data_IF_772712633628
#
_entry.id   IF_772712633628
#
_cell.length_a   1.000
_cell.length_b   1.000
_cell.length_c   1.000
_cell.angle_alpha   90.00
_cell.angle_beta   90.00
_cell.angle_gamma   90.00
#
_symmetry.space_group_name_H-M   'P 1'
#
loop_
_entity.id
_entity.type
_entity.pdbx_description
1 polymer ?
#
# COMPACT_ATOMS: atom_id res chain seq x y z
N UNK A 1 14.49 -14.65 27.07
CA UNK A 1 13.38 -15.09 26.17
C UNK A 1 13.54 -15.99 25.45
N UNK A 2 13.54 -17.44 25.21
CA UNK A 2 13.98 -17.66 23.91
C UNK A 2 13.33 -17.55 22.49
N UNK A 3 13.46 -17.25 21.94
CA UNK A 3 12.64 -17.30 20.89
C UNK A 3 11.76 -18.67 20.54
N UNK A 4 10.88 -18.78 20.18
CA UNK A 4 10.05 -19.37 19.51
C UNK A 4 10.31 -20.84 18.68
N UNK A 5 10.08 -21.80 18.41
CA UNK A 5 10.53 -22.32 17.03
C UNK A 5 9.51 -21.45 15.89
N UNK A 6 8.31 -21.48 16.14
CA UNK A 6 7.77 -20.54 15.13
C UNK A 6 8.23 -18.91 14.41
N UNK A 7 8.55 -18.25 15.77
CA UNK A 7 9.81 -16.71 15.28
C UNK A 7 10.54 -17.24 15.01
N UNK A 8 11.30 -18.52 14.65
CA UNK A 8 12.80 -18.60 15.03
C UNK A 8 12.86 -18.99 12.83
N UNK A 9 11.89 -19.70 13.04
CA UNK A 9 12.06 -20.03 11.23
C UNK A 9 11.16 -19.20 10.27
N UNK A 10 10.40 -18.59 10.74
CA UNK A 10 9.60 -17.31 10.49
C UNK A 10 10.57 -16.47 10.04
N UNK A 11 11.72 -15.86 11.29
CA UNK A 11 12.75 -14.76 10.69
C UNK A 11 13.62 -15.53 9.84
N UNK A 12 13.80 -16.42 10.06
CA UNK A 12 14.96 -17.50 8.92
C UNK A 12 14.57 -17.24 7.26
N UNK A 13 12.57 -17.53 7.33
CA UNK A 13 12.08 -17.60 6.15
C UNK A 13 11.90 -16.29 5.50
N UNK A 14 12.00 -15.17 6.44
CA UNK A 14 11.17 -13.75 5.77
C UNK A 14 13.38 -12.92 5.48
N UNK A 15 14.12 -13.39 6.14
CA UNK A 15 15.25 -13.40 5.57
C UNK A 15 16.14 -14.19 4.07
N UNK A 16 15.16 -15.33 4.01
CA UNK A 16 15.42 -16.07 2.74
C UNK A 16 14.95 -15.23 1.75
N UNK A 17 13.43 -14.44 1.96
CA UNK A 17 13.20 -14.16 1.01
C UNK A 17 13.24 -12.52 0.93
N UNK A 18 14.21 -11.85 1.77
CA UNK A 18 14.78 -10.72 1.38
C UNK A 18 15.70 -10.13 0.07
N UNK A 19 15.83 -10.82 -0.87
CA UNK A 19 16.60 -10.67 -2.30
C UNK A 19 16.43 -11.90 -2.92
N UNK A 20 17.23 -12.03 -4.26
CA UNK A 20 17.04 -12.69 -5.23
C UNK A 20 17.71 -14.07 -4.83
N UNK A 21 16.49 -15.12 -5.63
CA UNK A 21 16.51 -16.43 -5.73
C UNK A 21 17.98 -17.16 -5.69
N UNK A 22 18.97 -16.81 -5.79
CA UNK A 22 20.76 -17.01 -5.93
C UNK A 22 21.13 -17.63 -4.23
N UNK A 23 21.34 -18.86 -4.85
CA UNK A 23 21.80 -19.89 -3.72
C UNK A 23 22.68 -19.28 -2.33
N UNK A 24 23.74 -18.60 -3.03
CA UNK A 24 24.81 -17.85 -2.36
C UNK A 24 24.45 -17.02 -1.54
N UNK A 25 22.96 -15.80 -1.99
CA UNK A 25 22.44 -15.07 -1.73
C UNK A 25 21.28 -15.48 -0.56
N UNK A 26 20.80 -16.37 -0.66
CA UNK A 26 19.83 -16.57 0.31
C UNK A 26 20.46 -17.71 1.66
N UNK A 27 21.67 -18.31 1.32
CA UNK A 27 22.61 -18.49 2.77
C UNK A 27 23.82 -18.08 3.16
N UNK A 28 23.48 -16.44 2.22
CA UNK A 28 24.18 -15.54 3.09
C UNK A 28 23.34 -14.41 4.10
N UNK A 29 21.96 -14.16 3.35
CA UNK A 29 21.02 -14.06 4.38
C UNK A 29 20.71 -14.94 5.64
N UNK A 30 20.29 -16.19 5.36
CA UNK A 30 20.75 -16.76 6.56
C UNK A 30 21.57 -16.82 7.89
N UNK A 31 22.86 -16.77 7.18
CA UNK A 31 23.90 -16.57 7.65
C UNK A 31 24.05 -15.27 8.40
N UNK A 32 23.22 -14.25 8.13
CA UNK A 32 23.29 -12.92 8.41
C UNK A 32 22.27 -12.89 9.32
N UNK A 33 21.40 -13.94 9.82
CA UNK A 33 20.73 -13.85 11.23
C UNK A 33 21.08 -15.17 11.98
N UNK A 34 21.70 -15.73 11.82
CA UNK A 34 22.47 -16.73 12.59
C UNK A 34 23.22 -17.22 13.26
N UNK A 35 24.63 -15.60 12.45
CA UNK A 35 25.79 -15.40 12.73
C UNK A 35 26.78 -16.51 12.30
N UNK A 36 26.01 -17.61 11.97
CA UNK A 36 26.97 -18.26 11.23
C UNK A 36 26.14 -19.14 9.97
N UNK A 37 26.96 -20.40 9.57
CA UNK A 37 26.27 -21.08 8.07
C UNK A 37 26.41 -22.58 8.49
N UNK A 38 25.50 -22.94 9.63
CA UNK A 38 25.54 -24.32 9.78
C UNK A 38 25.12 -25.10 8.49
N UNK A 39 25.73 -26.58 8.29
CA UNK A 39 25.65 -27.27 7.24
C UNK A 39 24.02 -27.43 6.93
N UNK A 40 23.37 -27.19 7.75
CA UNK A 40 22.27 -27.20 7.17
C UNK A 40 21.28 -26.22 6.71
N UNK A 41 22.22 -25.11 6.59
CA UNK A 41 21.16 -24.22 5.88
C UNK A 41 21.89 -24.03 4.52
N UNK A 42 22.43 -24.94 4.07
CA UNK A 42 22.46 -25.40 2.38
C UNK A 42 21.66 -26.47 2.15
N UNK A 43 21.57 -27.46 3.19
CA UNK A 43 20.09 -27.82 2.54
C UNK A 43 18.74 -27.03 2.46
N UNK A 44 18.54 -26.67 3.06
CA UNK A 44 17.49 -25.98 3.47
C UNK A 44 17.59 -24.99 1.97
N UNK A 45 18.55 -24.11 2.05
CA UNK A 45 18.52 -23.57 1.00
C UNK A 45 17.98 -24.04 -0.36
N UNK A 46 18.45 -25.26 -0.58
CA UNK A 46 18.33 -25.68 -2.08
C UNK A 46 16.91 -26.49 -1.79
N UNK A 47 16.44 -26.91 -1.05
CA UNK A 47 14.81 -27.67 -0.61
C UNK A 47 14.18 -26.37 -1.18
N UNK A 48 14.50 -25.21 -0.65
CA UNK A 48 13.26 -24.17 -0.57
C UNK A 48 13.82 -23.11 -2.36
N UNK A 49 14.89 -23.34 -2.81
CA UNK A 49 15.05 -22.85 -3.92
C UNK A 49 14.75 -23.73 -5.17
N UNK A 50 14.24 -25.10 -4.91
CA UNK A 50 13.84 -26.29 -5.54
C UNK A 50 12.32 -25.99 -5.87
N UNK A 51 11.73 -25.73 -4.59
CA UNK A 51 10.10 -25.35 -4.40
C UNK A 51 9.84 -24.26 -4.77
N UNK A 52 10.56 -23.21 -4.50
CA UNK A 52 9.51 -22.08 -4.39
C UNK A 52 10.32 -20.92 -5.67
N UNK A 53 11.76 -21.51 -6.35
CA UNK A 53 12.82 -20.35 -6.45
C UNK A 53 11.49 -19.84 -7.77
N UNK A 54 10.98 -20.56 -8.59
CA UNK A 54 9.82 -20.43 -9.94
C UNK A 54 9.34 -18.76 -9.31
N UNK A 55 8.52 -18.98 -8.06
CA UNK A 55 7.65 -17.66 -7.56
C UNK A 55 8.26 -17.26 -6.61
N UNK A 56 9.62 -16.94 -6.47
CA UNK A 56 10.43 -16.38 -5.20
C UNK A 56 9.63 -15.40 -4.53
N UNK A 57 9.94 -14.32 -5.38
CA UNK A 57 8.57 -12.48 -5.01
C UNK A 57 7.89 -12.65 -4.48
N UNK A 58 6.57 -14.07 -4.97
CA UNK A 58 5.10 -14.18 -4.80
C UNK A 58 5.03 -15.15 -3.29
N UNK A 59 6.24 -16.05 -2.92
CA UNK A 59 6.38 -17.10 -2.14
C UNK A 59 5.74 -16.70 -0.75
N UNK A 60 4.79 -17.57 -0.68
CA UNK A 60 4.32 -17.43 0.91
C UNK A 60 5.21 -18.11 2.43
N UNK A 61 5.72 -16.85 2.94
CA UNK A 61 6.75 -16.95 3.98
C UNK A 61 6.62 -18.64 5.35
N UNK A 62 4.51 -18.34 5.51
CA UNK A 62 4.52 -19.58 6.28
C UNK A 62 4.48 -20.44 5.90
N UNK A 63 4.64 -20.78 4.81
CA UNK A 63 4.68 -21.97 3.67
C UNK A 63 6.56 -22.40 3.64
N UNK A 64 7.34 -21.82 3.42
CA UNK A 64 8.86 -21.45 3.53
C UNK A 64 8.89 -22.23 5.17
N UNK A 65 8.60 -20.90 6.00
CA UNK A 65 9.01 -21.77 7.39
C UNK A 65 8.33 -23.05 7.19
N UNK A 66 7.27 -23.76 7.06
CA UNK A 66 7.35 -24.88 7.70
C UNK A 66 7.95 -25.50 6.56
N UNK A 67 8.60 -25.66 5.82
CA UNK A 67 9.26 -26.39 5.20
C UNK A 67 10.67 -26.10 6.12
N UNK A 68 11.32 -24.79 6.13
CA UNK A 68 12.23 -25.16 6.87
C UNK A 68 12.14 -25.51 8.27
N UNK A 69 11.60 -25.81 8.82
CA UNK A 69 10.54 -26.29 10.51
C UNK A 69 11.08 -28.34 9.96
N UNK A 70 10.49 -28.32 9.13
CA UNK A 70 10.81 -29.98 8.41
C UNK A 70 12.06 -30.62 8.04
N UNK A 71 13.01 -29.64 7.58
CA UNK A 71 14.19 -29.82 7.27
C UNK A 71 15.01 -30.42 8.31
N UNK A 72 15.19 -31.64 7.96
CA UNK A 72 15.89 -33.22 8.75
C UNK A 72 17.68 -32.14 9.61
N UNK A 73 18.29 -31.56 9.06
CA UNK A 73 19.05 -30.74 8.96
C UNK A 73 18.66 -29.57 10.31
N UNK A 74 17.87 -28.77 10.12
CA UNK A 74 17.70 -28.23 11.13
C UNK A 74 16.90 -28.43 12.67
N UNK A 75 15.76 -29.70 12.21
CA UNK A 75 15.52 -30.14 13.45
C UNK A 75 16.33 -30.93 13.82
N UNK A 76 17.62 -31.55 13.78
CA UNK A 76 18.50 -32.02 14.17
C UNK A 76 19.53 -30.91 15.13
N UNK A 77 19.73 -29.83 14.37
CA UNK A 77 20.17 -28.62 15.27
C UNK A 77 19.11 -28.21 16.42
N UNK A 78 18.16 -27.87 16.23
CA UNK A 78 16.80 -27.17 16.92
C UNK A 78 16.80 -28.35 18.29
N UNK A 79 16.64 -29.72 18.08
CA UNK A 79 16.60 -30.26 19.25
C UNK A 79 18.19 -30.89 19.84
N UNK A 80 18.79 -30.46 19.32
CA UNK A 80 20.53 -30.89 19.69
C UNK A 80 20.98 -29.67 20.47
N UNK A 81 22.31 -29.50 20.33
CA UNK A 81 22.82 -28.84 21.59
C UNK A 81 23.40 -27.56 20.68
N UNK A 82 22.99 -27.26 19.53
CA UNK A 82 23.74 -26.62 18.38
C UNK A 82 22.15 -25.86 18.13
N UNK A 83 21.03 -25.08 19.01
CA UNK A 83 20.25 -24.67 18.85
C UNK A 83 20.44 -23.47 17.65
N UNK A 84 19.69 -23.03 16.76
CA UNK A 84 20.11 -21.52 16.38
C UNK A 84 18.96 -20.80 17.06
N UNK A 85 20.45 -19.78 16.86
CA UNK A 85 19.62 -18.53 17.85
C UNK A 85 19.61 -17.51 16.41
N UNK A 86 18.60 -16.71 16.45
CA UNK A 86 18.06 -15.25 15.62
C UNK A 86 18.92 -13.77 16.27
N UNK A 87 20.50 -14.05 15.98
CA UNK A 87 21.53 -12.86 16.63
C UNK A 87 20.96 -11.50 15.97
N UNK A 88 20.17 -11.59 14.66
CA UNK A 88 19.74 -10.42 13.34
C UNK A 88 18.53 -10.20 12.81
N UNK A 89 17.86 -9.33 12.96
CA UNK A 89 16.75 -9.41 11.74
C UNK A 89 17.01 -8.85 10.57
N UNK A 90 16.73 -9.52 9.29
CA UNK A 90 16.93 -9.11 7.40
C UNK A 90 15.77 -9.39 7.36
N UNK A 91 14.90 -8.10 6.86
CA UNK A 91 13.88 -7.66 6.85
C UNK A 91 13.99 -7.79 5.53
N UNK A 92 12.74 -8.38 4.56
CA UNK A 92 12.67 -7.85 2.96
C UNK A 92 12.75 -6.94 2.96
N UNK A 93 13.42 -6.34 2.05
CA UNK A 93 12.95 -4.49 1.44
C UNK A 93 11.57 -4.56 0.76
N UNK A 94 11.01 -3.39 1.59
CA UNK A 94 9.79 -3.49 0.81
C UNK A 94 8.95 -2.86 -0.37
N UNK A 95 8.54 -3.75 -1.41
CA UNK A 95 8.69 -3.50 -2.53
C UNK A 95 7.16 -2.96 -3.12
N UNK A 96 7.07 -2.26 -3.51
CA UNK A 96 5.81 -1.84 -4.35
C UNK A 96 5.28 -2.76 -5.52
N UNK A 97 4.29 -3.23 -5.60
CA UNK A 97 3.69 -4.24 -6.09
C UNK A 97 4.07 -3.64 -7.74
N UNK A 98 4.04 -4.40 -8.53
CA UNK A 98 4.09 -4.24 -10.06
C UNK A 98 2.06 -3.85 -10.49
N UNK A 99 2.29 -2.70 -11.06
CA UNK A 99 0.83 -2.68 -11.91
C UNK A 99 0.36 -3.83 -13.13
N UNK A 100 -0.80 -3.75 -12.33
CA UNK A 100 -1.50 -4.61 -13.25
C UNK A 100 -1.71 -4.32 -14.34
N UNK A 101 -1.96 -5.61 -15.82
CA UNK A 101 -1.32 -5.39 -17.35
C UNK A 101 -2.33 -4.17 -17.73
N UNK A 102 -3.38 -3.83 -17.65
CA UNK A 102 -3.53 -2.91 -17.93
C UNK A 102 -3.39 -1.36 -18.10
N UNK A 103 -2.18 -1.32 -16.51
CA UNK A 103 -1.81 -0.23 -16.42
C UNK A 103 -0.65 0.09 -16.20
N UNK A 104 0.02 -1.30 -17.14
CA UNK A 104 1.56 -1.20 -16.88
C UNK A 104 2.61 -0.19 -17.45
N UNK A 105 1.78 0.27 -18.43
CA UNK A 105 2.47 1.47 -19.07
C UNK A 105 2.17 3.05 -18.22
N UNK A 106 1.85 2.89 -17.05
CA UNK A 106 1.67 4.46 -16.09
C UNK A 106 2.71 4.22 -15.04
N UNK A 107 3.60 5.17 -15.77
CA UNK A 107 4.45 6.09 -14.93
C UNK A 107 4.26 6.80 -13.24
N UNK A 108 3.78 5.05 -12.67
CA UNK A 108 3.66 6.10 -11.25
C UNK A 108 4.72 5.77 -10.20
N UNK A 109 5.07 6.96 -9.33
CA UNK A 109 5.65 7.08 -8.21
C UNK A 109 5.85 5.72 -7.74
N UNK A 110 7.14 5.52 -7.10
CA UNK A 110 7.58 4.25 -6.27
C UNK A 110 7.97 4.18 -4.71
N UNK A 111 6.66 4.11 -3.92
CA UNK A 111 6.75 4.41 -2.72
C UNK A 111 6.69 3.15 -2.15
N UNK A 112 8.01 3.08 -1.36
CA UNK A 112 7.92 1.39 -0.75
C UNK A 112 7.85 1.39 0.81
N UNK A 113 7.82 2.79 1.59
CA UNK A 113 7.31 2.83 2.53
C UNK A 113 6.96 3.86 3.56
N UNK A 114 6.11 4.40 4.00
CA UNK A 114 5.75 5.55 5.04
C UNK A 114 6.88 6.90 4.61
N UNK A 115 8.25 6.47 4.79
CA UNK A 115 8.99 7.75 4.66
C UNK A 115 9.40 7.85 3.23
N UNK A 116 9.41 7.12 2.56
CA UNK A 116 9.30 7.76 1.59
C UNK A 116 8.05 8.45 0.57
N UNK A 117 7.06 8.21 0.90
CA UNK A 117 5.94 9.41 0.68
C UNK A 117 5.87 10.25 1.57
N UNK A 118 6.00 10.19 2.90
CA UNK A 118 6.46 11.24 3.90
C UNK A 118 7.64 12.42 3.04
N UNK A 119 8.93 11.94 2.83
CA UNK A 119 9.58 12.71 1.88
C UNK A 119 9.96 13.30 0.78
N UNK A 120 8.59 12.31 -0.23
CA UNK A 120 8.36 12.49 -1.62
C UNK A 120 7.29 13.96 -1.33
N UNK A 121 6.28 14.03 -0.42
CA UNK A 121 5.19 14.75 0.30
C UNK A 121 6.03 16.25 0.99
N UNK A 122 7.04 16.31 0.97
CA UNK A 122 7.88 17.52 2.34
C UNK A 122 7.28 17.51 3.44
N UNK A 123 6.89 16.23 4.34
CA UNK A 123 6.72 16.45 5.52
C UNK A 123 7.42 14.94 6.48
N UNK A 124 7.45 15.27 7.72
CA UNK A 124 7.55 14.10 8.54
C UNK A 124 7.17 12.87 8.45
N UNK A 125 7.18 11.67 8.82
CA UNK A 125 6.64 10.46 8.97
C UNK A 125 5.56 10.70 10.06
N UNK A 126 5.69 11.49 11.42
CA UNK A 126 4.30 11.30 12.37
C UNK A 126 3.49 12.90 11.62
N UNK A 127 4.30 13.89 10.83
CA UNK A 127 2.98 14.48 9.92
C UNK A 127 1.94 13.79 8.87
N UNK A 128 3.19 13.26 8.32
CA UNK A 128 2.01 12.06 7.40
C UNK A 128 1.19 11.08 8.32
N UNK A 129 1.66 10.63 9.42
CA UNK A 129 0.45 10.11 10.37
C UNK A 129 -0.70 11.21 10.71
N UNK A 130 -0.03 12.25 11.12
CA UNK A 130 -1.15 13.27 11.70
C UNK A 130 -2.23 13.54 10.39
N UNK A 131 -1.89 14.19 9.43
CA UNK A 131 -2.47 14.25 7.98
C UNK A 131 -3.53 12.92 7.61
N UNK A 132 -3.06 11.79 8.28
CA UNK A 132 -3.80 10.42 8.11
C UNK A 132 -5.08 10.38 8.86
N UNK A 133 -4.78 10.61 9.58
CA UNK A 133 -5.59 10.44 11.39
C UNK A 133 -6.75 11.22 11.01
N UNK A 134 -7.88 10.15 11.21
CA UNK A 134 -9.84 9.98 11.43
C UNK A 134 -9.70 10.97 10.44
N UNK A 135 -10.69 11.07 9.47
CA UNK A 135 -11.70 11.45 9.49
C UNK A 135 -13.02 11.57 9.31
N UNK A 136 -13.46 12.91 9.59
CA UNK A 136 -15.22 12.97 10.51
C UNK A 136 -15.23 12.80 11.73
N UNK A 137 -14.37 13.02 12.93
CA UNK A 137 -14.16 13.44 14.03
C UNK A 137 -15.27 14.37 14.32
N UNK A 138 -16.64 13.65 15.50
CA UNK A 138 -17.88 14.52 15.80
C UNK A 138 -17.20 16.13 16.37
N UNK A 139 -17.38 17.21 15.90
CA UNK A 139 -17.28 18.23 16.99
C UNK A 139 -17.70 18.65 17.92
N UNK A 140 -18.19 17.22 18.58
CA UNK A 140 -19.03 17.35 20.31
C UNK A 140 -17.46 16.92 21.07
N UNK A 141 -16.50 16.87 20.93
CA UNK A 141 -15.35 16.74 21.71
C UNK A 141 -14.37 17.66 21.85
N UNK A 142 -14.55 18.91 23.10
CA UNK A 142 -13.78 19.46 23.41
C UNK A 142 -12.40 19.58 23.62
N UNK A 143 -11.84 18.22 23.18
CA UNK A 143 -10.69 18.03 23.41
C UNK A 143 -9.70 16.89 22.15
N UNK A 144 -10.70 17.23 20.85
CA UNK A 144 -10.19 16.24 19.39
C UNK A 144 -8.84 16.98 18.96
N UNK A 145 -8.17 16.13 18.28
CA UNK A 145 -7.18 17.27 17.53
C UNK A 145 -7.76 17.93 16.85
N UNK A 146 -6.93 18.85 16.50
CA UNK A 146 -7.49 20.34 15.10
C UNK A 146 -7.89 19.34 14.23
N UNK A 147 -9.14 19.45 13.77
CA UNK A 147 -9.61 18.88 12.57
C UNK A 147 -8.98 19.36 11.28
N UNK A 148 -8.88 18.92 10.09
CA UNK A 148 -8.04 18.83 8.46
C UNK A 148 -9.04 19.78 7.92
N UNK A 149 -10.26 20.13 7.92
CA UNK A 149 -11.63 20.54 7.16
C UNK A 149 -12.30 21.63 7.76
N UNK A 150 -12.44 22.97 7.66
CA UNK A 150 -13.25 23.25 7.72
C UNK A 150 -14.64 23.12 6.63
N UNK A 151 -16.01 23.00 7.27
CA UNK A 151 -16.96 22.53 6.77
C UNK A 151 -17.91 24.29 6.54
N UNK A 152 -18.63 24.30 5.62
CA UNK A 152 -19.27 25.45 5.33
C UNK A 152 -20.79 24.83 4.71
N UNK A 153 -21.85 25.43 5.30
CA UNK A 153 -23.24 25.33 4.36
C UNK A 153 -23.39 25.85 3.36
N UNK A 154 -24.05 25.26 2.46
CA UNK A 154 -24.28 25.78 1.07
C UNK A 154 -25.33 25.38 0.79
N UNK A 155 -26.49 26.62 -0.07
CA UNK A 155 -27.67 25.97 0.09
C UNK A 155 -27.85 25.69 -1.79
N UNK A 156 -28.75 24.74 -1.76
CA UNK A 156 -28.97 24.10 -2.88
C UNK A 156 -30.21 25.20 -3.85
N UNK A 157 -29.50 25.32 -5.15
CA UNK A 157 -30.82 26.02 -6.17
C UNK A 157 -32.13 25.33 -5.77
N UNK A 158 -32.05 24.19 -5.57
CA UNK A 158 -33.69 23.33 -5.73
C UNK A 158 -34.19 23.31 -4.54
N UNK A 159 -33.68 23.96 -3.52
CA UNK A 159 -34.20 23.80 -2.12
C UNK A 159 -32.97 22.68 -1.29
N UNK A 160 -33.18 22.47 0.03
CA UNK A 160 -32.01 22.27 0.87
C UNK A 160 -30.60 22.38 1.08
N UNK A 161 -29.47 21.97 1.18
CA UNK A 161 -28.43 22.37 1.85
C UNK A 161 -27.16 21.11 1.98
N UNK A 162 -26.40 21.98 1.36
CA UNK A 162 -25.27 20.73 1.14
C UNK A 162 -23.65 21.49 1.96
N UNK A 163 -23.21 20.24 2.77
CA UNK A 163 -21.99 20.55 3.36
C UNK A 163 -20.72 20.56 2.48
N UNK A 164 -20.00 21.84 2.59
CA UNK A 164 -19.09 21.87 1.89
C UNK A 164 -17.44 21.83 2.32
N UNK A 165 -17.05 20.66 2.47
CA UNK A 165 -15.47 20.15 3.50
C UNK A 165 -14.65 20.74 2.74
N UNK A 166 -13.73 22.09 3.14
CA UNK A 166 -12.63 22.26 2.48
C UNK A 166 -11.43 21.83 3.55
N UNK A 167 -10.28 21.73 2.67
CA UNK A 167 -9.18 20.83 3.49
C UNK A 167 -8.36 22.45 4.09
N UNK A 168 -7.56 22.24 5.22
CA UNK A 168 -6.56 23.34 5.61
C UNK A 168 -5.43 23.32 4.86
N UNK A 169 -4.22 24.01 4.63
CA UNK A 169 -3.43 24.76 3.92
C UNK A 169 -2.74 22.62 3.91
N UNK A 170 -2.35 22.89 5.01
CA UNK A 170 -1.31 21.85 4.70
C UNK A 170 -1.88 20.52 4.09
N UNK A 171 -3.15 19.85 4.39
CA UNK A 171 -3.61 18.73 3.71
C UNK A 171 -3.85 18.87 2.57
N UNK A 172 -4.45 20.58 2.18
CA UNK A 172 -4.84 20.45 0.45
C UNK A 172 -3.22 20.20 -0.13
N UNK A 173 -2.33 20.76 0.60
CA UNK A 173 -1.00 20.79 -0.65
C UNK A 173 -0.65 19.60 -0.50
N UNK A 174 -1.03 18.83 -0.02
CA UNK A 174 -0.29 17.26 0.26
C UNK A 174 -1.58 16.62 -1.34
N UNK A 175 -2.61 16.67 -0.88
CA UNK A 175 -3.41 16.19 -1.53
C UNK A 175 -2.94 16.74 -3.25
N UNK A 176 -2.79 17.96 -3.46
CA UNK A 176 -2.19 18.60 -4.71
C UNK A 176 -1.12 17.53 -5.21
N UNK A 177 -0.27 17.58 -4.35
CA UNK A 177 1.18 16.44 -4.63
C UNK A 177 0.80 15.74 -5.35
N UNK A 178 -0.07 14.62 -4.45
CA UNK A 178 -0.74 13.26 -4.98
C UNK A 178 -1.76 13.21 -6.07
N UNK A 179 -2.38 14.25 -6.07
CA UNK A 179 -2.83 14.47 -7.61
C UNK A 179 -2.04 14.82 -8.66
N UNK A 180 -1.11 15.63 -8.69
CA UNK A 180 -0.57 16.26 -9.99
C UNK A 180 0.56 14.75 -9.76
N UNK A 181 1.31 14.63 -8.94
CA UNK A 181 2.40 13.73 -8.72
C UNK A 181 1.85 12.15 -9.35
N UNK A 182 0.80 11.88 -9.20
CA UNK A 182 0.16 10.40 -8.94
C UNK A 182 -0.88 10.04 -10.11
N UNK A 183 -2.11 11.05 -9.44
CA UNK A 183 -3.13 10.76 -10.26
C UNK A 183 -3.27 11.26 -11.58
N UNK A 184 -3.26 12.50 -11.75
CA UNK A 184 -2.58 12.46 -13.24
C UNK A 184 -1.78 12.24 -14.10
N UNK A 185 -1.27 11.33 -13.50
CA UNK A 185 -0.67 10.09 -14.79
C UNK A 185 -1.48 8.70 -15.09
N UNK A 186 -2.44 8.64 -14.24
CA UNK A 186 -3.10 7.82 -14.53
C UNK A 186 -4.57 7.83 -15.51
N UNK A 187 -4.34 7.38 -16.68
CA UNK A 187 -5.27 7.95 -17.66
C UNK A 187 -6.63 7.66 -17.71
N UNK A 188 -7.88 8.29 -17.10
CA UNK A 188 -9.04 8.04 -17.09
C UNK A 188 -9.80 7.80 -18.43
N UNK A 189 -10.75 7.13 -18.34
CA UNK A 189 -11.76 6.61 -19.71
C UNK A 189 -11.54 7.85 -20.66
N UNK A 190 -11.90 7.18 -21.79
CA UNK A 190 -11.68 8.70 -23.11
C UNK A 190 -13.18 9.48 -23.06
N UNK A 191 -14.23 8.47 -22.10
CA UNK A 191 -15.32 9.32 -22.18
C UNK A 191 -15.64 10.10 -20.99
N UNK A 192 -14.41 10.15 -20.31
CA UNK A 192 -14.50 11.60 -18.92
C UNK A 192 -14.33 12.47 -19.53
N UNK A 193 -15.44 13.59 -19.35
CA UNK A 193 -14.95 14.93 -19.45
C UNK A 193 -14.87 16.02 -17.85
N UNK A 194 -15.53 15.59 -16.95
CA UNK A 194 -15.78 15.87 -15.38
C UNK A 194 -13.85 16.29 -15.03
N UNK A 195 -13.40 17.14 -14.23
CA UNK A 195 -12.36 17.45 -13.93
C UNK A 195 -11.07 16.92 -14.35
N UNK A 196 -10.83 17.18 -15.82
CA UNK A 196 -9.94 16.69 -16.94
C UNK A 196 -9.28 18.20 -17.78
N UNK A 197 -8.65 18.32 -17.51
CA UNK A 197 -8.00 19.07 -17.86
C UNK A 197 -8.02 19.50 -19.38
N UNK A 198 -7.97 20.37 -20.10
CA UNK A 198 -8.32 20.38 -21.73
C UNK A 198 -9.88 19.59 -21.91
N UNK A 199 -11.15 18.89 -21.36
CA UNK A 199 -12.18 18.82 -21.46
C UNK A 199 -13.06 19.61 -20.56
N UNK A 200 -14.33 19.90 -21.12
CA UNK A 200 -14.93 21.30 -20.68
C UNK A 200 -16.95 20.68 -21.08
N UNK A 201 -17.82 21.59 -20.60
CA UNK A 201 -18.87 21.21 -21.18
C UNK A 201 -19.51 21.02 -22.26
N UNK A 202 -18.95 22.03 -23.67
CA UNK A 202 -18.72 21.92 -24.76
C UNK A 202 -18.72 20.34 -25.06
N UNK A 203 -17.04 20.13 -24.96
CA UNK A 203 -16.69 18.69 -25.54
C UNK A 203 -16.99 17.63 -25.04
N UNK A 204 -18.33 17.78 -23.80
CA UNK A 204 -19.19 17.06 -23.19
C UNK A 204 -20.25 16.52 -24.12
N UNK A 205 -21.29 18.03 -24.42
CA UNK A 205 -22.55 17.99 -25.10
C UNK A 205 -22.10 17.18 -26.65
N UNK A 206 -20.96 18.07 -26.83
CA UNK A 206 -20.69 17.92 -28.55
C UNK A 206 -20.77 16.16 -29.20
N UNK A 207 -20.91 15.14 -28.30
CA UNK A 207 -20.80 14.10 -28.88
C UNK A 207 -22.44 13.31 -29.03
N UNK A 208 -23.13 14.15 -27.97
CA UNK A 208 -25.06 14.21 -28.07
C UNK A 208 -25.54 14.81 -28.89
N UNK A 209 -24.98 15.79 -29.43
CA UNK A 209 -25.44 16.95 -30.20
C UNK A 209 -26.53 15.87 -31.16
N UNK A 210 -27.59 16.65 -31.89
CA UNK A 210 -27.84 15.52 -33.06
C UNK A 210 -28.15 14.31 -33.21
N UNK A 211 -28.61 14.31 -31.36
CA UNK A 211 -29.02 12.76 -30.98
C UNK A 211 -30.31 12.81 -31.13
N UNK A 212 -30.79 11.74 -31.52
CA UNK A 212 -33.11 11.71 -31.58
C UNK A 212 -33.31 11.06 -29.70
N UNK A 213 -32.24 10.29 -29.32
CA UNK A 213 -32.56 10.14 -27.60
C UNK A 213 -31.10 10.49 -27.26
N UNK A 214 -31.46 11.09 -25.59
CA UNK A 214 -30.35 11.28 -25.21
C UNK A 214 -30.62 10.84 -23.50
N UNK A 215 -30.09 9.61 -22.93
CA UNK A 215 -30.03 9.03 -21.40
C UNK A 215 -29.37 10.08 -20.63
N UNK A 216 -29.59 10.43 -19.71
CA UNK A 216 -29.44 11.17 -18.47
C UNK A 216 -29.29 10.65 -17.63
N UNK A 217 -28.30 10.73 -17.03
CA UNK A 217 -28.21 9.64 -15.26
C UNK A 217 -27.43 10.67 -14.44
N UNK A 218 -28.32 10.47 -13.14
CA UNK A 218 -27.07 11.42 -12.24
C UNK A 218 -27.13 10.12 -11.17
N UNK A 219 -26.22 10.34 -10.07
CA UNK A 219 -25.82 9.84 -9.07
C UNK A 219 -26.10 10.70 -7.50
N UNK A 220 -26.82 9.85 -6.94
CA UNK A 220 -27.23 10.83 -5.53
C UNK A 220 -26.06 10.86 -4.92
N UNK A 221 -25.77 11.73 -4.01
CA UNK A 221 -24.71 12.25 -3.42
C UNK A 221 -23.45 11.53 -3.36
N UNK A 222 -22.96 11.56 -4.48
CA UNK A 222 -22.06 11.20 -5.31
C UNK A 222 -20.73 11.07 -4.53
N UNK A 223 -20.30 12.63 -3.93
CA UNK A 223 -19.16 12.39 -2.84
C UNK A 223 -19.62 11.89 -1.48
N UNK A 224 -20.51 11.62 -0.67
CA UNK A 224 -20.86 10.70 0.24
C UNK A 224 -20.81 9.60 -0.19
N UNK A 225 -21.18 8.60 -1.30
CA UNK A 225 -21.36 7.62 -1.46
C UNK A 225 -20.14 6.85 -2.01
N UNK A 226 -18.89 7.46 -2.19
CA UNK A 226 -17.64 7.24 -2.10
C UNK A 226 -16.40 6.75 -1.16
N UNK A 227 -16.83 5.08 -0.80
CA UNK A 227 -16.25 4.97 0.60
C UNK A 227 -14.77 4.69 0.68
N UNK A 228 -14.06 4.64 1.63
CA UNK A 228 -12.77 4.33 1.77
C UNK A 228 -11.94 3.46 1.39
N UNK A 229 -13.15 2.14 1.22
CA UNK A 229 -12.64 1.09 0.99
C UNK A 229 -12.62 0.92 -0.63
N UNK A 230 -13.03 1.60 -1.46
CA UNK A 230 -13.33 1.64 -2.78
C UNK A 230 -11.88 2.65 -3.47
N UNK A 231 -11.39 3.61 -2.53
CA UNK A 231 -10.59 4.43 -2.69
C UNK A 231 -8.78 3.49 -2.18
N UNK A 232 -8.93 3.11 -1.11
CA UNK A 232 -8.29 1.78 -1.02
C UNK A 232 -8.19 0.81 -1.71
N UNK A 233 -8.99 0.18 -2.64
CA UNK A 233 -9.12 -0.31 -3.64
C UNK A 233 -7.75 0.12 -4.90
N UNK A 234 -8.66 1.43 -5.17
CA UNK A 234 -7.70 1.87 -6.33
C UNK A 234 -6.27 1.82 -5.95
N UNK A 235 -5.95 2.59 -4.67
CA UNK A 235 -4.71 2.48 -4.47
C UNK A 235 -3.67 1.13 -4.59
N UNK A 236 -4.24 0.21 -3.84
CA UNK A 236 -3.73 -1.00 -4.03
C UNK A 236 -3.71 -1.92 -5.22
N UNK A 237 -4.85 -1.47 -6.03
CA UNK A 237 -4.73 -1.58 -7.43
C UNK A 237 -3.42 -0.89 -8.17
N UNK A 238 -2.75 0.12 -7.79
CA UNK A 238 -1.49 0.91 -8.35
C UNK A 238 -0.44 0.51 -7.54
N UNK A 239 -0.39 -0.64 -6.83
CA UNK A 239 0.87 -1.42 -6.42
C UNK A 239 1.31 -1.20 -4.72
N UNK A 240 0.70 0.07 -4.33
CA UNK A 240 0.81 0.66 -2.98
C UNK A 240 0.39 0.05 -2.24
N UNK A 241 1.40 -0.73 -1.13
CA UNK A 241 1.37 -1.41 0.04
C UNK A 241 0.34 -0.57 0.86
N UNK A 242 -0.34 -1.88 1.75
CA UNK A 242 -1.32 -1.27 2.83
C UNK A 242 -1.77 -0.04 3.62
N UNK A 243 -0.03 0.13 4.09
CA UNK A 243 0.42 1.27 5.22
C UNK A 243 0.34 2.50 4.43
N UNK A 244 0.76 2.20 3.29
CA UNK A 244 1.21 3.46 2.63
C UNK A 244 -0.79 3.58 2.16
N UNK A 245 -1.16 2.94 1.33
CA UNK A 245 -2.82 3.50 1.52
C UNK A 245 -3.23 4.23 2.19
N UNK A 246 -3.44 3.04 3.82
CA UNK A 246 -3.89 4.32 4.93
C UNK A 246 -3.60 5.50 5.02
N UNK A 247 -2.58 5.67 4.73
CA UNK A 247 -1.90 7.12 4.95
C UNK A 247 -2.85 8.09 3.96
N UNK A 248 -2.80 7.25 2.61
CA UNK A 248 -3.51 8.16 1.44
C UNK A 248 -4.90 7.75 1.82
N UNK A 249 -5.49 7.04 2.29
CA UNK A 249 -7.42 7.15 2.31
C UNK A 249 -7.62 7.33 3.52
N UNK A 250 -6.71 7.73 5.10
CA UNK A 250 -7.61 7.88 6.49
C UNK A 250 -8.01 9.45 6.58
N UNK A 251 -7.30 10.19 4.75
CA UNK A 251 -8.34 11.42 4.52
C UNK A 251 -9.76 10.87 3.80
N UNK A 252 -10.15 9.48 4.77
CA UNK A 252 -11.92 9.44 4.62
C UNK A 252 -12.04 8.03 5.39
N UNK A 253 -12.32 8.20 6.74
CA UNK A 253 -12.85 7.10 7.22
C UNK A 253 -14.46 6.71 7.55
N UNK A 254 -15.27 5.83 6.93
CA UNK A 254 -16.38 5.99 6.91
C UNK A 254 -17.73 6.66 7.31
#
# INVERSE_FOLDING_TARGET
MYASLFDTVRTIAEAMLAGSPERDGVIARMTAVLGAAPPWTHEVADAALARFGANWADADIDALAANLADAPGFVRAWYGDDRPAVIRVVRRPPVQRPLPAPLAGCDVPQWATPGDLAGWLGVSVPELDWLSDRWRVDARGSATPLHHYTYVAVDKRSGGCRVVEIPKGRLREAQRRILHGLLDRIAPHGAVHGFRKGRGIVSFAAPHADRDVVVRFDLADFFVSVRAARVHALFVTLGYLALLVRAMTGARSD
#
